data_IF_322806733966
#
_entry.id   IF_322806733966
#
_cell.length_a   1.000
_cell.length_b   1.000
_cell.length_c   1.000
_cell.angle_alpha   90.00
_cell.angle_beta   90.00
_cell.angle_gamma   90.00
#
_symmetry.space_group_name_H-M   'P 1'
#
loop_
_entity.id
_entity.type
_entity.pdbx_description
1 polymer ?
#
# COMPACT_ATOMS: atom_id res chain seq x y z
N UNK A 1 -15.39 -2.52 17.00
CA UNK A 1 -15.09 -1.58 18.53
C UNK A 1 -14.78 -1.71 19.54
N UNK A 2 -14.86 -2.50 20.41
CA UNK A 2 -13.74 -2.75 21.84
C UNK A 2 -12.49 -2.91 21.55
N UNK A 3 -11.88 -3.60 20.48
CA UNK A 3 -10.47 -3.68 19.72
C UNK A 3 -9.78 -2.74 19.66
N UNK A 4 -10.49 -1.17 19.28
CA UNK A 4 -9.67 0.08 19.00
C UNK A 4 -9.61 0.69 20.31
N UNK A 5 -11.05 0.31 21.41
CA UNK A 5 -10.88 0.96 23.01
C UNK A 5 -9.97 0.42 24.15
N UNK A 6 -9.12 -1.35 23.80
CA UNK A 6 -8.26 -2.04 24.35
C UNK A 6 -6.84 -1.65 23.64
N UNK A 7 -6.30 -1.05 22.78
CA UNK A 7 -5.07 -0.95 22.03
C UNK A 7 -4.64 -2.32 21.32
N UNK A 8 -5.47 -3.05 20.58
CA UNK A 8 -5.62 -4.61 20.04
C UNK A 8 -4.85 -3.96 18.76
N UNK A 9 -4.09 -4.97 17.90
CA UNK A 9 -3.60 -4.20 16.43
C UNK A 9 -4.73 -4.05 15.66
N UNK A 10 -4.53 -3.04 14.62
CA UNK A 10 -5.81 -2.54 14.14
C UNK A 10 -5.92 -3.53 12.62
N UNK A 11 -6.20 -4.44 12.75
CA UNK A 11 -5.88 -5.28 11.60
C UNK A 11 -7.39 -5.77 10.71
N UNK A 12 -7.61 -5.99 9.71
CA UNK A 12 -8.92 -6.60 9.65
C UNK A 12 -9.41 -7.57 10.53
N UNK A 13 -10.45 -7.45 10.68
CA UNK A 13 -11.55 -8.56 12.16
C UNK A 13 -11.45 -9.99 11.35
N UNK A 14 -10.88 -10.59 11.09
CA UNK A 14 -10.92 -11.92 10.11
C UNK A 14 -11.91 -12.73 11.15
N UNK A 15 -11.90 -13.04 12.36
CA UNK A 15 -12.81 -14.02 12.71
C UNK A 15 -14.07 -13.52 13.17
N UNK A 16 -13.83 -12.02 13.23
CA UNK A 16 -15.58 -11.94 13.22
C UNK A 16 -16.53 -11.65 12.26
N UNK A 17 -15.61 -11.77 11.15
CA UNK A 17 -16.08 -11.87 9.41
C UNK A 17 -16.63 -12.90 9.14
N UNK A 18 -15.39 -13.83 9.79
CA UNK A 18 -15.72 -15.34 9.47
C UNK A 18 -17.08 -15.63 10.05
N UNK A 19 -17.20 -15.45 11.27
CA UNK A 19 -18.84 -16.17 12.20
C UNK A 19 -20.20 -15.16 11.61
N UNK A 20 -19.07 -14.14 10.64
CA UNK A 20 -20.78 -13.23 10.44
C UNK A 20 -21.16 -14.14 8.94
N UNK A 21 -20.57 -14.32 8.00
CA UNK A 21 -20.10 -15.61 6.84
C UNK A 21 -20.99 -17.26 7.27
N UNK A 22 -20.45 -17.48 8.05
CA UNK A 22 -20.73 -18.98 8.30
C UNK A 22 -22.13 -18.94 8.88
N UNK A 23 -22.86 -18.10 9.75
CA UNK A 23 -24.22 -17.72 10.20
C UNK A 23 -24.73 -17.83 9.07
N UNK A 24 -24.59 -16.96 8.10
CA UNK A 24 -25.03 -16.95 6.85
C UNK A 24 -25.47 -17.80 5.94
N UNK A 25 -24.53 -18.79 5.79
CA UNK A 25 -24.78 -20.14 5.09
C UNK A 25 -24.88 -20.84 5.74
N UNK A 26 -25.09 -20.86 6.57
CA UNK A 26 -26.42 -22.20 8.09
C UNK A 26 -27.57 -21.47 8.27
N UNK A 27 -27.67 -20.07 8.01
CA UNK A 27 -29.47 -19.64 7.91
C UNK A 27 -30.15 -20.30 6.60
N UNK A 28 -28.90 -19.83 5.23
CA UNK A 28 -29.76 -19.98 3.87
C UNK A 28 -31.15 -18.93 4.05
N UNK A 29 -30.69 -17.48 4.23
CA UNK A 29 -31.50 -16.40 4.05
C UNK A 29 -32.85 -16.84 2.87
N UNK A 30 -33.76 -16.32 2.89
CA UNK A 30 -34.33 -16.28 1.32
C UNK A 30 -33.72 -14.85 0.64
N UNK A 31 -33.95 -13.48 1.54
CA UNK A 31 -32.84 -12.37 1.64
C UNK A 31 -32.33 -11.50 2.66
N UNK A 32 -31.32 -10.76 2.20
CA UNK A 32 -30.48 -10.17 2.77
C UNK A 32 -29.75 -8.78 2.49
N UNK A 33 -29.73 -8.30 4.02
CA UNK A 33 -28.96 -7.11 3.62
C UNK A 33 -27.44 -6.90 4.54
N UNK A 34 -26.75 -6.07 4.51
CA UNK A 34 -26.16 -5.33 5.36
C UNK A 34 -26.54 -4.91 6.20
N UNK A 35 -26.23 -5.28 7.50
CA UNK A 35 -26.95 -4.42 8.93
C UNK A 35 -26.94 -2.47 9.04
N UNK A 36 -25.05 -2.53 8.47
CA UNK A 36 -24.49 -1.49 8.57
C UNK A 36 -25.08 -0.50 7.98
N UNK A 37 -26.11 -0.78 6.55
CA UNK A 37 -26.82 0.47 5.84
C UNK A 37 -27.02 1.61 6.35
N UNK A 38 -27.23 2.60 6.07
CA UNK A 38 -26.49 3.78 6.83
C UNK A 38 -26.46 4.19 8.15
N UNK A 39 -25.50 3.70 8.78
CA UNK A 39 -25.02 3.45 9.90
C UNK A 39 -23.54 4.31 10.16
N UNK A 40 -22.96 5.65 10.29
CA UNK A 40 -22.40 6.72 10.48
C UNK A 40 -22.04 7.43 11.94
N UNK A 41 -20.72 7.08 12.52
CA UNK A 41 -20.53 7.97 13.34
C UNK A 41 -20.52 9.93 12.94
N UNK A 42 -20.81 10.19 14.07
CA UNK A 42 -21.42 12.07 13.83
C UNK A 42 -20.06 12.65 14.80
N UNK A 43 -19.81 13.65 14.26
CA UNK A 43 -19.23 14.83 15.00
C UNK A 43 -17.89 14.13 15.78
N UNK A 44 -17.40 14.16 17.10
CA UNK A 44 -16.35 13.98 18.04
C UNK A 44 -16.25 12.28 17.68
N UNK A 45 -16.63 11.60 16.90
CA UNK A 45 -16.84 10.07 17.13
C UNK A 45 -16.54 9.27 15.71
N UNK A 46 -16.57 10.51 14.75
CA UNK A 46 -16.44 10.14 13.56
C UNK A 46 -15.21 9.50 12.48
N UNK A 47 -13.99 9.87 13.45
CA UNK A 47 -13.06 9.03 12.96
C UNK A 47 -13.29 7.55 13.20
N UNK A 48 -14.11 7.17 14.23
CA UNK A 48 -14.06 5.61 14.17
C UNK A 48 -14.79 5.07 12.59
N UNK A 49 -15.61 5.70 11.99
CA UNK A 49 -16.06 5.27 10.75
C UNK A 49 -14.91 4.69 9.96
N UNK A 50 -13.30 4.92 10.10
CA UNK A 50 -12.33 4.76 9.20
C UNK A 50 -12.28 3.13 9.79
N UNK A 51 -12.46 2.86 10.75
CA UNK A 51 -12.04 1.37 11.51
C UNK A 51 -13.42 -0.13 11.83
N UNK A 52 -14.41 0.82 12.40
CA UNK A 52 -15.73 0.11 12.63
C UNK A 52 -16.41 -0.51 11.49
N UNK A 53 -15.96 -0.28 10.19
CA UNK A 53 -17.05 -0.56 9.29
C UNK A 53 -15.53 -1.56 8.18
N UNK A 54 -15.12 -2.63 8.54
CA UNK A 54 -13.98 -3.46 7.80
C UNK A 54 -14.63 -3.92 6.37
N UNK A 55 -15.62 -4.05 6.07
CA UNK A 55 -15.60 -4.60 4.39
C UNK A 55 -16.79 -3.54 4.08
N UNK A 56 -16.81 -3.10 2.57
CA UNK A 56 -17.70 -2.04 2.02
C UNK A 56 -18.89 -3.00 1.69
N UNK A 57 -20.34 -2.39 1.69
CA UNK A 57 -21.41 -3.32 1.28
C UNK A 57 -21.38 -3.94 0.19
N UNK A 58 -20.84 -3.36 -0.98
CA UNK A 58 -20.40 -4.09 -2.55
C UNK A 58 -19.96 -5.26 -1.98
N UNK A 59 -18.21 -4.96 -1.41
CA UNK A 59 -17.78 -6.46 -0.53
C UNK A 59 -18.73 -7.39 0.25
N UNK A 60 -19.26 -6.83 0.73
CA UNK A 60 -20.46 -8.19 1.94
C UNK A 60 -21.75 -8.76 0.81
N UNK A 61 -22.59 -7.95 0.00
CA UNK A 61 -22.81 -8.29 -0.91
C UNK A 61 -22.05 -9.68 -1.98
N UNK A 62 -21.07 -9.14 -2.73
CA UNK A 62 -20.54 -10.39 -3.18
C UNK A 62 -19.69 -11.21 -2.37
N UNK A 63 -19.53 -11.05 -1.29
CA UNK A 63 -19.32 -12.56 -0.65
C UNK A 63 -19.98 -13.22 -0.08
N UNK A 64 -21.46 -12.80 0.50
CA UNK A 64 -22.71 -13.29 0.42
C UNK A 64 -23.53 -14.06 -0.65
N UNK A 65 -22.68 -13.30 -1.67
CA UNK A 65 -23.50 -14.61 -2.96
C UNK A 65 -22.75 -15.39 -3.31
N UNK A 66 -21.40 -15.43 -2.87
CA UNK A 66 -20.31 -16.64 -3.01
C UNK A 66 -20.46 -17.92 -1.77
N UNK A 67 -21.12 -17.36 -0.99
CA UNK A 67 -21.05 -18.36 0.70
C UNK A 67 -22.18 -18.88 0.54
N UNK A 68 -23.66 -18.13 0.02
CA UNK A 68 -24.82 -18.49 -0.24
C UNK A 68 -25.60 -18.62 -1.36
N UNK A 69 -25.26 -19.04 -2.41
CA UNK A 69 -25.87 -18.72 -4.07
C UNK A 69 -27.43 -18.69 -3.79
N UNK A 70 -27.78 -19.38 -3.00
CA UNK A 70 -29.42 -19.88 -2.97
C UNK A 70 -30.02 -18.04 -2.98
N UNK A 71 -29.35 -17.61 -2.62
CA UNK A 71 -29.88 -16.21 -1.65
C UNK A 71 -30.26 -15.18 -3.60
N UNK A 72 -28.83 -15.57 -4.39
CA UNK A 72 -28.96 -14.82 -5.98
C UNK A 72 -29.01 -13.09 -5.52
N UNK A 73 -29.85 -12.96 -6.28
CA UNK A 73 -30.29 -11.42 -6.50
C UNK A 73 -31.10 -10.81 -5.38
N UNK A 74 -31.43 -11.04 -3.93
CA UNK A 74 -31.65 -11.25 -2.99
C UNK A 74 -31.12 -10.37 -2.05
N UNK A 75 -29.65 -10.08 -2.91
CA UNK A 75 -28.76 -9.22 -1.86
C UNK A 75 -28.85 -8.09 -1.94
N UNK A 76 -29.32 -7.17 -1.05
CA UNK A 76 -30.16 -5.75 -1.27
C UNK A 76 -29.38 -4.99 -0.58
N UNK A 77 -28.43 -3.55 -1.55
CA UNK A 77 -27.23 -2.84 -0.86
C UNK A 77 -27.59 -1.71 -0.82
N UNK A 78 -28.89 -1.92 0.31
CA UNK A 78 -30.10 -0.75 1.25
C UNK A 78 -29.50 0.86 0.91
N UNK A 79 -30.23 1.69 0.54
CA UNK A 79 -29.71 2.79 0.73
C UNK A 79 -31.26 3.95 1.77
N UNK A 80 -31.23 4.92 2.38
CA UNK A 80 -32.27 5.40 2.95
C UNK A 80 -33.15 6.09 1.88
N UNK A 81 -34.58 5.33 2.01
CA UNK A 81 -35.07 5.71 0.65
C UNK A 81 -35.87 4.53 0.01
N UNK A 82 -34.95 3.79 -0.07
CA UNK A 82 -35.53 2.03 -0.30
C UNK A 82 -36.34 1.45 -0.10
N UNK A 83 -36.76 0.76 -0.95
CA UNK A 83 -38.36 -0.15 -0.20
C UNK A 83 -38.22 -1.32 -0.58
N UNK A 84 -38.01 -2.49 0.03
CA UNK A 84 -38.42 -4.08 -0.33
C UNK A 84 -39.73 -4.16 0.36
N UNK A 85 -40.44 -5.10 -0.85
CA UNK A 85 -41.52 -5.89 -0.65
C UNK A 85 -41.61 -7.06 -0.57
N UNK A 86 -42.09 -7.83 0.52
CA UNK A 86 -42.36 -9.02 0.22
C UNK A 86 -43.98 -9.83 0.07
N UNK A 87 -43.99 -10.27 -0.91
CA UNK A 87 -45.69 -10.79 -1.29
C UNK A 87 -45.34 -12.35 -1.79
N UNK A 88 -46.39 -13.15 -1.11
CA UNK A 88 -46.20 -14.56 -1.96
C UNK A 88 -45.09 -15.19 -1.97
N UNK A 89 -43.70 -14.80 -0.91
CA UNK A 89 -42.65 -15.16 -1.70
C UNK A 89 -42.12 -15.16 -2.52
N UNK A 90 -42.52 -13.66 -3.79
CA UNK A 90 -41.92 -12.74 -4.06
C UNK A 90 -41.11 -11.66 -3.17
N UNK A 91 -39.92 -11.15 -4.02
CA UNK A 91 -39.37 -10.20 -3.31
C UNK A 91 -39.33 -8.95 -4.40
N UNK A 92 -39.86 -7.95 -3.98
CA UNK A 92 -39.30 -6.81 -5.24
C UNK A 92 -38.52 -5.70 -4.28
N UNK A 93 -37.93 -5.15 -5.44
CA UNK A 93 -36.58 -4.42 -4.34
C UNK A 93 -37.34 -3.16 -5.53
N UNK A 94 -37.34 -1.58 -5.01
CA UNK A 94 -37.48 -0.44 -5.36
C UNK A 94 -36.43 0.82 -4.63
N UNK A 95 -35.82 1.23 -5.71
CA UNK A 95 -34.54 2.22 -4.85
C UNK A 95 -35.40 3.46 -4.77
N UNK A 96 -35.63 4.56 -3.82
CA UNK A 96 -36.01 5.82 -3.60
C UNK A 96 -37.27 5.72 -3.65
N UNK A 97 -38.27 4.52 -2.85
CA UNK A 97 -39.85 4.72 -3.11
C UNK A 97 -40.37 4.82 -1.84
N UNK A 98 -39.44 4.96 -0.67
CA UNK A 98 -40.20 5.73 0.57
C UNK A 98 -40.79 6.72 0.41
N UNK A 99 -42.12 6.94 0.66
CA UNK A 99 -42.83 8.37 1.06
C UNK A 99 -42.73 9.37 1.66
N UNK A 100 -41.48 9.02 2.88
CA UNK A 100 -41.39 9.57 4.04
C UNK A 100 -39.51 9.54 4.03
N UNK A 101 -39.04 8.84 3.75
CA UNK A 101 -37.00 8.75 3.63
C UNK A 101 -37.06 9.60 1.99
N UNK A 102 -35.65 10.34 2.44
CA UNK A 102 -34.87 10.03 1.15
C UNK A 102 -33.88 10.09 1.49
N UNK A 103 -32.17 9.96 0.27
CA UNK A 103 -31.43 9.85 0.79
C UNK A 103 -31.25 11.22 0.13
N UNK A 104 -30.29 12.43 0.79
CA UNK A 104 -29.99 13.65 1.01
C UNK A 104 -28.43 13.65 0.42
N UNK A 105 -27.97 12.48 0.47
CA UNK A 105 -26.45 12.74 0.34
C UNK A 105 -25.84 11.37 0.36
N UNK A 106 -24.83 10.66 -0.70
CA UNK A 106 -24.04 9.90 -0.42
C UNK A 106 -22.72 9.86 -0.02
N UNK A 107 -22.70 10.15 0.88
CA UNK A 107 -20.88 10.55 2.34
C UNK A 107 -20.64 9.21 2.27
N UNK A 108 -20.83 8.13 1.94
CA UNK A 108 -20.39 6.32 1.75
C UNK A 108 -18.35 6.59 1.86
N UNK A 109 -18.09 7.26 1.16
CA UNK A 109 -16.65 7.62 1.21
C UNK A 109 -15.95 7.74 2.66
N UNK A 110 -16.94 8.04 3.51
CA UNK A 110 -16.04 8.58 5.30
C UNK A 110 -16.01 6.99 5.77
N UNK A 111 -16.75 5.82 5.22
CA UNK A 111 -17.12 4.73 6.10
C UNK A 111 -15.79 3.53 5.22
N UNK A 112 -14.80 4.42 4.49
CA UNK A 112 -14.35 3.50 3.99
C UNK A 112 -13.20 3.02 4.79
N UNK A 113 -13.21 1.76 5.08
CA UNK A 113 -11.87 0.95 5.90
C UNK A 113 -10.69 1.45 5.94
N UNK A 114 -10.06 2.22 7.07
CA UNK A 114 -8.12 2.92 6.46
C UNK A 114 -8.41 2.91 7.82
N UNK A 115 -7.62 1.82 8.52
CA UNK A 115 -7.06 1.97 10.03
C UNK A 115 -5.84 2.36 10.16
N UNK A 116 -5.16 2.98 9.03
CA UNK A 116 -3.64 3.59 8.92
C UNK A 116 -4.52 5.27 8.99
N UNK A 117 -5.62 5.52 8.81
CA UNK A 117 -5.98 7.31 8.68
C UNK A 117 -6.92 7.73 9.58
N UNK A 118 -7.03 7.09 11.03
CA UNK A 118 -7.96 7.19 11.91
C UNK A 118 -8.07 8.43 12.61
N UNK A 119 -6.60 9.09 12.83
CA UNK A 119 -6.69 10.74 13.71
C UNK A 119 -6.38 11.60 12.14
N UNK A 120 -5.56 11.52 11.62
CA UNK A 120 -4.85 12.42 10.69
C UNK A 120 -4.94 11.74 9.05
N UNK A 121 -5.69 12.28 8.21
CA UNK A 121 -5.20 12.08 7.01
C UNK A 121 -3.70 11.90 6.96
N UNK A 122 -2.92 11.29 5.87
CA UNK A 122 -1.68 11.70 5.61
C UNK A 122 -1.56 12.81 4.86
N UNK A 123 -0.19 13.42 5.16
CA UNK A 123 -0.02 15.12 4.13
C UNK A 123 0.83 14.73 3.67
N UNK A 124 1.26 15.53 2.43
CA UNK A 124 2.05 15.98 1.68
C UNK A 124 2.46 17.21 2.23
N UNK A 125 4.07 17.53 2.88
CA UNK A 125 4.12 19.33 3.22
C UNK A 125 4.99 19.55 2.09
N UNK A 126 5.29 18.73 1.20
CA UNK A 126 6.32 19.13 -0.10
C UNK A 126 8.01 19.81 0.31
N UNK A 127 8.35 19.26 1.34
CA UNK A 127 9.53 20.22 2.28
C UNK A 127 10.51 20.58 1.37
N UNK A 128 10.83 19.70 -0.06
CA UNK A 128 12.06 20.41 -0.39
C UNK A 128 11.46 20.69 -1.97
N UNK A 129 10.34 21.15 -1.93
CA UNK A 129 9.50 22.98 -2.78
C UNK A 129 10.00 22.37 -4.09
N UNK A 130 9.31 20.57 -4.23
CA UNK A 130 9.15 20.25 -5.80
C UNK A 130 7.92 21.29 -6.58
N UNK A 131 8.16 21.15 -7.43
CA UNK A 131 7.33 21.64 -8.87
C UNK A 131 6.16 20.95 -8.85
N UNK A 132 4.82 21.12 -8.66
CA UNK A 132 3.57 20.65 -8.41
C UNK A 132 3.22 19.80 -9.59
N UNK A 133 3.09 20.87 -10.47
CA UNK A 133 2.88 20.15 -12.24
C UNK A 133 4.03 19.02 -12.71
N UNK A 134 5.35 19.00 -12.50
CA UNK A 134 6.10 18.40 -12.84
C UNK A 134 5.60 17.14 -12.14
N UNK A 135 5.81 17.33 -10.94
CA UNK A 135 5.06 16.29 -10.02
C UNK A 135 3.99 15.27 -10.45
N UNK A 136 2.74 15.81 -10.31
CA UNK A 136 1.89 15.38 -11.46
C UNK A 136 2.03 14.74 -12.56
N UNK A 137 2.69 15.13 -13.44
CA UNK A 137 2.99 14.47 -14.65
C UNK A 137 3.81 13.24 -14.90
N UNK A 138 5.04 13.67 -13.97
CA UNK A 138 5.91 12.38 -13.84
C UNK A 138 5.33 11.18 -12.90
N UNK A 139 4.79 10.96 -11.77
CA UNK A 139 4.06 10.62 -11.22
C UNK A 139 2.98 10.07 -12.03
N UNK A 140 1.87 10.89 -12.78
CA UNK A 140 0.80 10.06 -13.72
C UNK A 140 1.44 9.28 -15.16
N UNK A 141 2.64 9.48 -15.47
CA UNK A 141 3.63 9.18 -15.62
C UNK A 141 3.71 7.51 -15.47
N UNK A 142 4.25 7.37 -14.09
CA UNK A 142 4.70 6.28 -13.73
C UNK A 142 3.97 5.17 -13.30
N UNK A 143 2.98 6.04 -12.52
CA UNK A 143 1.45 4.75 -12.71
C UNK A 143 1.00 4.62 -13.76
N UNK A 144 0.13 5.55 -14.60
CA UNK A 144 -0.61 5.20 -15.73
C UNK A 144 0.43 3.99 -17.14
N UNK A 145 1.46 4.43 -17.04
CA UNK A 145 2.35 4.55 -17.89
C UNK A 145 3.44 3.03 -17.41
N UNK A 146 4.45 3.31 -16.76
CA UNK A 146 5.59 2.16 -16.49
C UNK A 146 4.72 1.58 -15.77
N UNK A 147 4.16 1.86 -14.77
CA UNK A 147 3.64 0.52 -13.39
C UNK A 147 2.81 -0.53 -14.64
N UNK A 148 2.09 -0.49 -15.15
CA UNK A 148 1.42 -1.67 -15.74
C UNK A 148 2.34 -2.59 -16.42
N UNK A 149 3.06 -1.89 -17.56
CA UNK A 149 4.05 -2.46 -18.11
C UNK A 149 5.04 -3.44 -17.82
N UNK A 150 5.09 -2.90 -16.10
CA UNK A 150 6.12 -3.49 -15.15
C UNK A 150 5.23 -4.87 -14.44
N UNK A 151 3.86 -4.36 -13.91
CA UNK A 151 2.99 -5.40 -13.67
C UNK A 151 3.01 -6.64 -14.49
N UNK A 152 2.96 -6.32 -16.18
CA UNK A 152 2.75 -7.35 -17.18
C UNK A 152 4.43 -8.06 -17.69
N UNK A 153 4.88 -7.16 -17.37
CA UNK A 153 6.39 -7.77 -17.60
C UNK A 153 6.94 -9.25 -16.17
N UNK A 154 6.36 -8.47 -15.04
CA UNK A 154 6.46 -9.68 -14.00
C UNK A 154 5.26 -10.16 -13.83
N UNK A 155 4.33 -10.36 -14.47
CA UNK A 155 2.73 -10.99 -13.73
C UNK A 155 3.38 -12.51 -13.35
N UNK A 156 4.10 -13.52 -14.25
CA UNK A 156 4.66 -14.81 -13.89
C UNK A 156 5.45 -14.76 -13.14
N UNK A 157 5.73 -14.02 -12.21
CA UNK A 157 6.84 -13.98 -11.27
C UNK A 157 6.60 -13.29 -9.51
N UNK A 158 7.00 -12.00 -9.41
CA UNK A 158 6.41 -10.94 -8.63
C UNK A 158 4.54 -10.80 -8.06
N UNK A 159 4.14 -10.83 -9.47
CA UNK A 159 2.45 -10.72 -9.00
C UNK A 159 1.72 -12.08 -9.43
N UNK A 160 2.40 -13.28 -9.03
CA UNK A 160 1.92 -14.55 -9.45
C UNK A 160 0.83 -14.48 -8.29
N UNK A 161 0.77 -14.56 -7.29
CA UNK A 161 -0.04 -14.68 -6.06
C UNK A 161 -1.27 -13.46 -6.07
N UNK A 162 -1.29 -12.71 -6.29
CA UNK A 162 -2.15 -10.83 -7.33
C UNK A 162 -2.92 -11.56 -8.28
N UNK A 163 -2.45 -12.64 -8.94
CA UNK A 163 -3.21 -13.44 -10.01
C UNK A 163 -4.38 -14.34 -9.90
N UNK A 164 -3.04 -15.70 -9.25
CA UNK A 164 -4.04 -16.69 -8.33
C UNK A 164 -4.91 -16.21 -7.43
N UNK A 165 -4.99 -15.14 -6.96
CA UNK A 165 -6.10 -14.29 -6.08
C UNK A 165 -7.33 -13.68 -6.52
N UNK A 166 -6.83 -13.03 -7.74
CA UNK A 166 -7.74 -11.91 -8.20
C UNK A 166 -7.87 -10.70 -7.64
N UNK A 167 -6.74 -10.21 -6.97
CA UNK A 167 -6.98 -9.23 -5.87
C UNK A 167 -6.54 -7.48 -6.81
N UNK A 168 -7.02 -7.08 -6.11
CA UNK A 168 -7.25 -5.52 -6.47
C UNK A 168 -6.05 -4.52 -5.84
N UNK A 169 -5.49 -3.94 -6.14
CA UNK A 169 -4.41 -3.18 -5.30
C UNK A 169 -5.17 -1.61 -5.43
N UNK A 170 -5.29 -1.30 -4.58
CA UNK A 170 -5.67 0.73 -4.37
C UNK A 170 -4.85 1.16 -4.13
N UNK A 171 -4.23 2.62 -4.61
CA UNK A 171 -2.91 3.03 -4.47
C UNK A 171 -3.59 4.42 -4.86
N UNK A 172 -3.37 5.09 -3.77
CA UNK A 172 -3.43 6.90 -3.19
C UNK A 172 -1.99 7.53 -3.22
N UNK A 173 -2.35 8.18 -4.15
CA UNK A 173 -1.15 9.38 -3.71
C UNK A 173 -1.76 10.95 -2.96
N UNK A 174 -1.38 11.23 -2.26
CA UNK A 174 -1.84 12.59 -1.74
C UNK A 174 -0.72 13.57 -1.83
N UNK A 175 -1.21 14.51 -2.57
CA UNK A 175 -0.41 16.27 -3.07
C UNK A 175 -0.34 17.21 -2.17
N UNK A 176 0.43 18.05 -1.89
CA UNK A 176 -0.22 19.04 -1.00
C UNK A 176 -2.14 19.61 -1.51
N UNK A 177 -1.94 19.42 -2.47
CA UNK A 177 -3.26 20.55 -2.75
C UNK A 177 -4.54 18.96 -3.34
N UNK A 178 -4.57 18.08 -3.17
CA UNK A 178 -5.39 17.12 -3.75
C UNK A 178 -4.85 15.91 -3.30
N UNK A 179 -5.74 14.27 -3.47
CA UNK A 179 -5.48 13.87 -3.73
C UNK A 179 -6.15 12.64 -4.67
N UNK A 180 -4.64 11.75 -5.37
CA UNK A 180 -5.31 11.33 -6.73
C UNK A 180 -5.58 9.50 -5.96
N UNK A 181 -6.09 8.92 -6.60
CA UNK A 181 -6.54 7.03 -6.04
C UNK A 181 -6.86 6.70 -7.40
N UNK A 182 -5.80 5.54 -7.55
CA UNK A 182 -5.66 4.69 -8.79
C UNK A 182 -5.85 3.16 -7.85
N UNK A 183 -6.29 2.02 -8.77
CA UNK A 183 -6.73 0.77 -8.64
C UNK A 183 -6.60 0.35 -9.98
N UNK A 184 -5.69 -1.14 -9.84
CA UNK A 184 -5.48 -1.81 -10.79
C UNK A 184 -6.04 -3.56 -10.53
N UNK A 185 -6.39 -3.78 -10.88
CA UNK A 185 -7.48 -5.22 -10.79
C UNK A 185 -7.07 -6.69 -11.56
N UNK A 186 -6.48 -7.25 -10.66
CA UNK A 186 -5.65 -8.54 -11.49
C UNK A 186 -6.24 -9.14 -11.78
N UNK A 187 -7.82 -9.37 -11.79
CA UNK A 187 -8.32 -10.51 -12.82
C UNK A 187 -8.64 -10.12 -14.01
N UNK A 188 -8.43 -9.01 -14.35
CA UNK A 188 -8.31 -8.30 -15.63
C UNK A 188 -7.62 -9.16 -16.89
N UNK A 189 -7.86 -9.63 -17.76
CA UNK A 189 -6.79 -10.19 -19.07
C UNK A 189 -5.58 -9.14 -19.13
N UNK A 190 -5.90 -7.55 -19.29
CA UNK A 190 -5.34 -6.67 -19.37
C UNK A 190 -5.25 -5.88 -18.13
N UNK A 191 -4.05 -5.89 -17.20
CA UNK A 191 -4.10 -5.03 -16.12
C UNK A 191 -3.79 -3.60 -16.41
N UNK A 192 -4.47 -2.64 -16.04
CA UNK A 192 -4.12 -0.99 -16.44
C UNK A 192 -4.67 -0.32 -15.48
N UNK A 193 -4.34 0.81 -15.34
CA UNK A 193 -3.82 2.15 -14.54
C UNK A 193 -5.63 2.40 -14.86
N UNK A 194 -6.80 2.21 -13.48
CA UNK A 194 -8.11 2.91 -13.26
C UNK A 194 -8.09 3.94 -12.41
N UNK A 195 -8.87 5.17 -12.69
CA UNK A 195 -8.62 5.94 -11.72
C UNK A 195 -9.57 5.82 -11.02
N UNK A 196 -9.54 6.61 -9.84
CA UNK A 196 -10.61 6.25 -8.24
C UNK A 196 -10.92 5.37 -7.62
N UNK A 197 -11.63 5.07 -6.76
CA UNK A 197 -11.85 4.27 -5.61
C UNK A 197 -12.90 2.83 -6.04
N UNK A 198 -11.94 1.43 -5.85
CA UNK A 198 -12.63 0.73 -5.78
C UNK A 198 -12.91 -0.39 -4.81
N UNK A 199 -14.37 -0.74 -4.27
CA UNK A 199 -15.07 -0.98 -3.61
C UNK A 199 -14.17 -2.37 -2.80
N UNK A 200 -14.12 -3.45 -4.09
CA UNK A 200 -13.54 -4.55 -3.68
C UNK A 200 -12.25 -4.77 -3.78
N UNK A 201 -11.14 -3.51 -3.59
CA UNK A 201 -10.01 -3.72 -3.18
C UNK A 201 -9.48 -4.11 -2.00
N UNK A 202 -8.32 -4.87 -2.04
CA UNK A 202 -8.12 -6.02 -1.09
C UNK A 202 -6.25 -5.28 -0.32
N UNK A 203 -5.77 -4.68 -1.28
CA UNK A 203 -4.38 -4.01 -0.61
C UNK A 203 -4.84 -2.68 -0.61
N UNK A 204 -4.21 -2.21 0.43
CA UNK A 204 -4.05 -0.54 -0.04
C UNK A 204 -2.87 -0.02 0.75
N UNK A 205 -2.41 1.16 -0.48
CA UNK A 205 -1.34 1.96 -0.01
C UNK A 205 -1.41 3.43 -0.71
N UNK A 206 -1.32 3.90 0.80
CA UNK A 206 -1.46 5.51 1.20
C UNK A 206 0.15 6.17 0.95
N UNK A 207 0.78 6.65 0.00
CA UNK A 207 2.01 7.45 0.14
C UNK A 207 1.66 9.16 -0.59
N UNK A 208 3.16 10.17 0.28
CA UNK A 208 2.97 11.27 -0.35
C UNK A 208 3.41 11.30 -1.52
N UNK A 209 3.12 12.59 -2.72
CA UNK A 209 3.05 12.65 -3.65
C UNK A 209 4.96 12.95 -3.48
N UNK A 210 5.49 14.07 -2.69
CA UNK A 210 6.91 14.23 -2.76
C UNK A 210 7.91 13.16 -2.52
N UNK A 211 7.56 11.77 -1.86
CA UNK A 211 8.55 10.76 -1.53
C UNK A 211 8.21 9.73 -2.77
N UNK A 212 7.01 9.52 -3.06
CA UNK A 212 6.91 8.70 -4.64
C UNK A 212 7.97 9.61 -5.15
N UNK A 213 7.91 10.68 -6.17
CA UNK A 213 8.81 11.23 -7.01
C UNK A 213 9.82 11.78 -6.62
N UNK A 214 10.10 11.99 -5.52
CA UNK A 214 11.70 11.27 -5.18
C UNK A 214 12.03 10.19 -5.07
N UNK A 215 11.17 9.10 -4.95
CA UNK A 215 11.96 8.12 -5.08
C UNK A 215 11.76 7.23 -6.27
N UNK A 216 10.81 7.98 -7.33
CA UNK A 216 10.71 7.63 -8.97
C UNK A 216 12.12 8.27 -9.25
N UNK A 217 12.79 9.20 -8.55
CA UNK A 217 14.06 10.02 -9.39
C UNK A 217 14.97 9.63 -8.66
N UNK A 218 15.44 8.87 -7.87
CA UNK A 218 16.44 8.24 -6.85
C UNK A 218 16.84 9.48 -6.01
N UNK A 219 16.33 10.61 -5.64
CA UNK A 219 16.66 11.31 -4.68
C UNK A 219 16.09 11.16 -3.43
N UNK A 220 15.03 10.44 -3.13
CA UNK A 220 14.18 10.15 -1.75
C UNK A 220 14.09 8.34 -1.72
N UNK A 221 14.17 7.92 -0.50
CA UNK A 221 14.12 6.59 -0.18
C UNK A 221 13.07 6.20 0.35
N UNK A 222 13.11 4.61 0.74
CA UNK A 222 11.67 4.23 1.42
C UNK A 222 12.15 4.93 2.98
N UNK A 223 13.38 4.85 3.65
CA UNK A 223 13.79 5.49 4.65
C UNK A 223 12.60 6.62 5.59
N UNK A 224 13.02 7.52 4.00
CA UNK A 224 12.26 9.16 4.37
C UNK A 224 10.69 8.70 4.31
N UNK A 225 9.62 7.63 3.47
CA UNK A 225 8.57 7.37 3.81
C UNK A 225 8.21 7.11 4.96
N UNK A 226 8.67 5.51 5.40
CA UNK A 226 8.15 4.61 6.38
C UNK A 226 8.82 5.79 8.06
N UNK A 227 10.14 6.60 7.75
CA UNK A 227 10.34 7.46 9.15
C UNK A 227 9.70 8.41 9.13
N UNK A 228 9.54 8.98 8.28
CA UNK A 228 8.57 10.20 8.80
C UNK A 228 7.17 10.10 8.23
N UNK A 229 6.50 8.84 8.13
CA UNK A 229 4.97 8.25 8.27
C UNK A 229 4.35 9.06 6.74
N UNK A 230 5.23 9.04 5.98
CA UNK A 230 4.51 9.13 4.02
C UNK A 230 3.86 8.14 3.66
N UNK A 231 4.30 7.07 4.58
CA UNK A 231 3.92 5.61 3.68
C UNK A 231 2.74 5.02 4.68
N UNK A 232 1.85 4.41 4.35
CA UNK A 232 1.11 3.62 5.17
C UNK A 232 0.51 2.61 4.06
N UNK A 233 0.34 1.69 4.53
CA UNK A 233 -0.35 0.08 3.68
C UNK A 233 -0.82 -0.63 4.91
N UNK A 234 -1.86 -1.18 4.70
CA UNK A 234 -2.53 -2.35 5.03
C UNK A 234 -3.50 -2.76 4.17
N UNK A 235 -4.20 -3.91 4.48
CA UNK A 235 -4.64 -5.08 3.56
C UNK A 235 -5.70 -6.06 4.17
N UNK A 236 -6.49 -6.73 3.23
CA UNK A 236 -7.52 -7.43 3.87
C UNK A 236 -7.15 -8.65 2.62
N UNK A 237 -6.98 -9.90 3.25
CA UNK A 237 -6.59 -10.96 2.24
C UNK A 237 -7.46 -11.86 2.40
N UNK A 238 -8.90 -12.40 1.58
CA UNK A 238 -9.54 -12.79 2.36
C UNK A 238 -10.25 -13.88 1.24
N UNK A 239 -10.51 -15.45 0.63
CA UNK A 239 -11.62 -15.74 -0.09
C UNK A 239 -12.75 -16.23 0.54
N UNK A 240 -13.75 -15.78 0.26
CA UNK A 240 -14.88 -16.36 1.11
C UNK A 240 -15.42 -17.87 0.80
N UNK A 241 -15.75 -18.84 1.10
CA UNK A 241 -16.31 -19.86 0.46
C UNK A 241 -17.82 -20.35 1.50
N UNK A 242 -18.51 -21.22 1.35
CA UNK A 242 -19.48 -21.70 1.90
C UNK A 242 -19.22 -22.18 3.75
N UNK A 243 -17.78 -22.60 3.55
CA UNK A 243 -17.79 -22.49 4.77
C UNK A 243 -16.85 -21.86 6.32
N UNK A 244 -17.04 -20.51 5.40
CA UNK A 244 -16.31 -19.23 6.36
C UNK A 244 -14.98 -18.91 4.98
N UNK A 245 -14.12 -18.15 5.85
CA UNK A 245 -13.08 -17.45 4.73
C UNK A 245 -11.93 -18.52 5.08
N UNK A 246 -10.95 -18.19 3.42
CA UNK A 246 -9.76 -18.65 3.48
C UNK A 246 -8.82 -17.38 3.65
N UNK A 247 -7.98 -18.06 4.30
CA UNK A 247 -6.88 -16.81 4.15
C UNK A 247 -5.54 -17.38 3.84
N UNK A 248 -5.12 -16.65 2.49
CA UNK A 248 -3.87 -16.91 2.04
C UNK A 248 -2.40 -17.64 3.43
N UNK A 249 -1.95 -18.81 3.45
CA UNK A 249 -1.52 -19.67 4.24
C UNK A 249 0.14 -19.15 4.55
N UNK A 250 -0.18 -18.89 5.78
CA UNK A 250 1.20 -17.75 6.75
C UNK A 250 2.09 -18.82 6.71
N UNK A 251 3.04 -18.62 5.81
CA UNK A 251 4.37 -19.58 5.79
C UNK A 251 5.39 -19.17 6.63
N UNK A 252 5.47 -19.06 7.83
CA UNK A 252 6.54 -18.91 8.95
C UNK A 252 6.20 -17.60 9.21
N UNK A 253 6.81 -17.82 10.77
CA UNK A 253 6.74 -16.09 10.91
C UNK A 253 8.25 -14.96 10.62
N UNK A 254 9.38 -15.89 9.93
CA UNK A 254 10.03 -14.92 9.49
C UNK A 254 10.00 -14.57 7.90
N UNK A 255 8.61 -15.22 6.93
CA UNK A 255 8.60 -14.75 5.85
C UNK A 255 6.89 -14.95 5.46
N UNK A 256 6.39 -13.95 6.76
CA UNK A 256 4.70 -13.63 6.25
C UNK A 256 4.53 -13.42 4.89
N UNK A 257 3.17 -14.59 4.31
CA UNK A 257 2.58 -14.92 3.16
C UNK A 257 1.70 -13.25 3.47
N UNK A 258 2.03 -12.77 3.62
CA UNK A 258 1.75 -11.18 2.76
C UNK A 258 2.02 -10.85 2.01
N UNK A 259 0.95 -10.75 0.89
CA UNK A 259 1.65 -10.32 -0.90
C UNK A 259 1.82 -8.95 -0.69
N UNK A 260 3.32 -9.13 -0.89
CA UNK A 260 4.35 -8.08 -0.67
C UNK A 260 3.47 -6.33 -1.70
N UNK A 261 3.59 -5.55 -1.03
CA UNK A 261 3.10 -4.39 -1.51
C UNK A 261 3.54 -4.43 -3.23
N UNK A 262 2.43 -3.74 -4.44
CA UNK A 262 3.26 -3.78 -5.45
C UNK A 262 4.14 -2.47 -6.02
N UNK A 263 4.18 -1.06 -4.41
CA UNK A 263 5.05 -0.57 -5.01
C UNK A 263 6.49 -0.99 -3.93
N UNK A 264 6.34 -1.67 -3.00
CA UNK A 264 7.97 -2.42 -3.03
C UNK A 264 8.24 -3.20 -3.39
N UNK A 265 7.32 -3.67 -4.53
CA UNK A 265 8.30 -4.77 -5.74
C UNK A 265 8.75 -3.60 -6.94
N UNK A 266 7.87 -2.29 -6.78
CA UNK A 266 8.51 -1.48 -8.29
C UNK A 266 9.75 -0.58 -7.77
N UNK A 267 10.06 -0.39 -6.51
CA UNK A 267 11.25 0.04 -5.97
C UNK A 267 11.47 -0.16 -4.84
N UNK A 268 12.43 -1.56 -5.45
CA UNK A 268 12.95 -2.38 -4.51
C UNK A 268 14.19 -1.74 -2.96
N UNK A 269 14.24 -1.74 -2.03
CA UNK A 269 14.89 -0.96 -0.88
C UNK A 269 16.42 -1.00 -1.23
N UNK A 270 16.98 -2.12 -1.75
CA UNK A 270 18.39 -1.78 -1.43
C UNK A 270 18.84 -0.94 -3.18
N UNK A 271 17.96 -1.38 -4.19
CA UNK A 271 17.93 -0.27 -5.13
C UNK A 271 18.12 1.01 -5.06
N UNK A 272 16.83 1.30 -4.49
CA UNK A 272 16.64 2.85 -4.51
C UNK A 272 17.81 3.44 -3.20
N UNK A 273 17.68 2.54 -1.99
CA UNK A 273 19.06 3.10 -1.33
C UNK A 273 20.02 3.42 -1.81
N UNK A 274 20.64 2.39 -2.68
CA UNK A 274 22.20 2.88 -3.13
C UNK A 274 21.55 4.10 -4.69
N UNK A 275 20.97 4.30 -5.14
CA UNK A 275 20.37 5.70 -5.83
C UNK A 275 20.92 6.83 -5.30
N UNK A 276 19.88 6.82 -4.16
CA UNK A 276 19.64 7.70 -3.10
C UNK A 276 21.30 8.41 -2.42
N UNK A 277 21.92 7.19 -2.04
CA UNK A 277 23.13 6.69 -1.40
C UNK A 277 24.40 7.58 -2.35
N UNK A 278 24.19 7.62 -3.89
CA UNK A 278 24.67 8.01 -4.87
C UNK A 278 24.61 9.49 -5.18
N UNK A 279 23.37 9.69 -5.20
CA UNK A 279 22.75 11.10 -5.25
C UNK A 279 23.07 12.30 -4.10
N UNK A 280 23.58 11.89 -2.72
CA UNK A 280 23.40 12.37 -1.60
C UNK A 280 24.64 12.50 -1.37
N UNK A 281 26.31 11.32 -2.08
CA UNK A 281 27.42 11.84 -1.94
C UNK A 281 27.83 12.52 -3.22
N UNK A 282 26.86 12.85 -4.04
CA UNK A 282 27.28 13.96 -5.51
C UNK A 282 26.94 15.10 -4.95
N UNK A 283 25.62 14.93 -4.17
CA UNK A 283 25.15 16.86 -3.60
C UNK A 283 25.96 17.36 -2.67
N UNK A 284 26.96 16.73 -1.58
CA UNK A 284 27.40 16.73 -0.97
C UNK A 284 29.18 16.83 -1.19
N UNK A 285 29.39 16.44 -2.34
CA UNK A 285 31.32 16.32 -2.85
C UNK A 285 30.97 18.02 -3.29
N UNK A 286 29.47 18.62 -4.09
CA UNK A 286 30.25 19.59 -4.75
C UNK A 286 29.57 21.08 -3.40
N UNK A 287 29.09 20.57 -2.60
CA UNK A 287 29.25 21.77 -1.65
C UNK A 287 30.53 21.81 -0.42
N UNK A 288 31.04 23.23 -0.93
CA UNK A 288 32.23 23.43 -0.55
C UNK A 288 31.71 22.87 1.02
N UNK A 289 32.60 22.15 1.35
CA UNK A 289 32.97 21.54 3.22
C UNK A 289 33.23 23.17 3.87
N UNK A 290 33.03 24.38 4.36
CA UNK A 290 33.46 24.72 4.83
C UNK A 290 34.51 24.28 5.95
N UNK A 291 35.70 24.60 5.48
CA UNK A 291 37.27 24.24 6.02
C UNK A 291 37.01 24.25 7.71
N UNK A 292 36.88 25.07 8.30
CA UNK A 292 36.01 26.09 9.78
C UNK A 292 35.81 25.02 10.48
N UNK A 293 34.64 24.27 10.19
CA UNK A 293 33.86 22.95 11.08
C UNK A 293 35.36 21.51 11.51
N UNK A 294 35.64 21.41 10.30
CA UNK A 294 36.44 19.72 10.80
C UNK A 294 37.70 20.43 11.84
N UNK A 295 38.25 21.21 12.05
CA UNK A 295 39.08 21.35 13.03
C UNK A 295 39.28 21.01 14.29
N UNK A 296 37.88 20.90 15.20
CA UNK A 296 37.80 21.15 16.86
C UNK A 296 37.40 19.60 17.31
N UNK A 297 37.02 18.58 16.31
CA UNK A 297 37.13 16.92 17.09
C UNK A 297 37.30 15.85 16.04
N UNK A 298 38.52 15.83 15.74
CA UNK A 298 39.19 14.35 15.22
C UNK A 298 38.59 13.48 16.60
N UNK A 299 37.66 12.81 16.77
CA UNK A 299 37.63 11.61 17.62
C UNK A 299 38.72 10.68 17.65
N UNK A 300 39.17 9.64 18.33
CA UNK A 300 40.03 9.15 18.15
C UNK A 300 40.11 7.85 17.24
N UNK A 301 38.94 7.49 17.01
CA UNK A 301 37.96 7.12 15.76
C UNK A 301 38.51 6.76 14.56
N UNK A 302 38.39 8.45 13.73
CA UNK A 302 38.54 9.06 12.88
C UNK A 302 39.92 9.05 12.68
N UNK A 303 40.81 9.08 13.66
CA UNK A 303 42.66 9.30 13.59
C UNK A 303 42.74 7.67 13.18
N UNK A 304 42.08 6.43 13.84
CA UNK A 304 42.45 5.08 13.67
C UNK A 304 41.92 4.74 12.24
N UNK A 305 40.72 4.84 11.56
CA UNK A 305 40.12 4.88 10.26
C UNK A 305 41.46 5.72 9.39
N UNK A 306 42.08 6.73 9.62
CA UNK A 306 42.73 7.11 8.49
C UNK A 306 44.27 7.10 8.53
N UNK A 307 44.65 6.35 9.64
CA UNK A 307 45.72 5.29 9.92
C UNK A 307 45.69 3.99 9.18
N UNK A 308 44.81 3.37 9.14
CA UNK A 308 44.64 1.60 8.61
C UNK A 308 44.21 2.02 7.19
N UNK A 309 43.64 3.25 6.41
CA UNK A 309 43.84 3.52 5.24
C UNK A 309 44.67 3.61 4.83
N UNK A 310 45.75 4.65 5.67
CA UNK A 310 47.01 4.75 4.74
C UNK A 310 48.21 3.19 4.85
N UNK A 311 47.95 2.93 5.78
CA UNK A 311 48.45 1.42 6.06
C UNK A 311 47.95 0.75 5.07
N UNK A 312 46.80 0.73 4.38
CA UNK A 312 46.00 -0.40 3.32
C UNK A 312 47.09 0.48 1.88
N UNK A 313 46.89 1.59 1.48
CA UNK A 313 47.66 2.02 0.64
C UNK A 313 49.08 1.73 0.59
N UNK A 314 50.09 1.71 1.88
CA UNK A 314 51.32 1.68 1.63
C UNK A 314 51.44 0.08 1.28
N UNK A 315 50.86 -0.93 1.71
CA UNK A 315 50.70 -2.44 1.60
C UNK A 315 50.62 -2.80 -0.12
N UNK A 316 49.43 -2.03 -0.82
CA UNK A 316 49.73 -2.13 -2.04
C UNK A 316 50.96 -1.32 -2.51
N UNK A 317 51.90 -0.46 -2.21
CA UNK A 317 52.66 -0.15 -3.09
C UNK A 317 53.42 -1.36 -3.38
N UNK A 318 54.15 -1.44 -1.96
CA UNK A 318 55.33 -2.65 -1.62
C UNK A 318 54.94 -4.00 -2.78
N UNK A 319 53.62 -4.65 -3.10
CA UNK A 319 53.65 -5.61 -3.91
C UNK A 319 53.62 -5.31 -5.15
N UNK A 320 54.05 -4.42 -5.66
CA UNK A 320 53.87 -3.86 -6.87
C UNK A 320 55.52 -3.75 -7.22
N UNK A 321 56.12 -3.35 -6.48
CA UNK A 321 57.40 -3.26 -6.69
C UNK A 321 58.66 -4.46 -6.74
N UNK A 322 57.80 -5.91 -6.00
CA UNK A 322 58.86 -7.20 -6.29
C UNK A 322 58.31 -7.99 -7.37
N UNK A 323 57.47 -7.61 -8.07
CA UNK A 323 57.12 -8.41 -9.10
C UNK A 323 58.21 -7.58 -10.66
N UNK A 324 58.93 -6.15 -10.33
CA UNK A 324 59.11 -5.82 -11.36
C UNK A 324 61.02 -6.01 -11.61
N UNK A 325 61.38 -6.64 -10.67
CA UNK A 325 63.12 -7.50 -10.26
C UNK A 325 63.38 -8.26 -10.75
N UNK A 326 62.10 -9.61 -11.05
CA UNK A 326 62.23 -11.02 -11.56
C UNK A 326 62.12 -11.49 -12.96
N UNK A 327 62.24 -10.47 -13.78
CA UNK A 327 62.30 -10.44 -15.32
C UNK A 327 63.64 -10.08 -16.08
N UNK A 328 64.39 -9.53 -15.36
CA UNK A 328 65.63 -9.31 -16.80
C UNK A 328 66.65 -10.34 -15.88
N UNK A 329 66.72 -11.60 -16.29
CA UNK A 329 68.30 -12.43 -16.44
C UNK A 329 68.09 -13.39 -17.26
N UNK A 330 67.56 -13.68 -18.50
CA UNK A 330 67.79 -14.61 -19.53
C UNK A 330 68.43 -13.85 -21.15
N UNK A 331 69.71 -13.69 -21.70
CA UNK A 331 69.81 -13.21 -22.50
C UNK A 331 71.42 -13.32 -22.87
N UNK A 332 72.08 -14.13 -23.17
CA UNK A 332 73.31 -13.78 -23.88
C UNK A 332 74.40 -15.16 -22.98
N UNK A 333 74.49 -16.45 -24.37
CA UNK A 333 75.20 -17.01 -25.36
C UNK A 333 75.12 -18.01 -26.22
#
# INVERSE_FOLDING_TARGET
ETEHQNNQPCSFPYAAYDQELKKISLIKPHSIAPGANGFKFLKGSSWLNKVVFPVTREQFCRDVAIVCPEVGENVFPLNPGDVVTFKNGEVSYMKQKSSFVQMVEDDRYDLRFSPTNTDDCLIDDNSDNYDLEEMKQTIRSEICCNFPKFIKEKQDSLFLEYCHWNLIYQLEIVFPDETQQYYFDFSEENIECHTGYNSLAHVFTSIAASNFYGMSKGIKGWDSAHMGGYYRNFQKLYLPTPYGIIKPIEVNQENSSQVKDPLDLRFPYQEIFEKVRQYEVQRWKSSEVNPKVVQKDETKMLRIGNTLVRLSTNNNKVSTEEVTESLQLVGGK
#
